data_IF_568859815231
#
_entry.id   IF_568859815231
#
_cell.length_a   1.000
_cell.length_b   1.000
_cell.length_c   1.000
_cell.angle_alpha   90.00
_cell.angle_beta   90.00
_cell.angle_gamma   90.00
#
_symmetry.space_group_name_H-M   'P 1'
#
loop_
_entity.id
_entity.type
_entity.pdbx_description
1 polymer ?
#
# COMPACT_ATOMS: atom_id res chain seq x y z
N UNK A 1 3.62 -25.22 14.59
CA UNK A 1 4.87 -24.53 14.08
C UNK A 1 5.08 -25.12 12.92
N UNK A 2 5.07 -26.62 12.14
CA UNK A 2 5.61 -26.86 10.83
C UNK A 2 4.32 -26.91 10.08
N UNK A 3 3.27 -26.80 10.60
CA UNK A 3 2.11 -26.67 9.46
C UNK A 3 1.47 -24.81 9.05
N UNK A 4 2.18 -24.16 10.06
CA UNK A 4 1.61 -22.36 9.64
C UNK A 4 2.69 -22.05 8.52
N UNK A 5 3.88 -22.38 8.47
CA UNK A 5 5.29 -21.80 7.61
C UNK A 5 4.90 -22.60 6.23
N UNK A 6 4.20 -23.71 6.10
CA UNK A 6 4.35 -24.15 4.48
C UNK A 6 2.82 -23.53 4.29
N UNK A 7 1.96 -23.28 5.07
CA UNK A 7 0.90 -22.75 4.56
C UNK A 7 1.00 -21.38 4.20
N UNK A 8 1.76 -20.55 4.56
CA UNK A 8 2.20 -18.94 4.55
C UNK A 8 3.22 -19.05 3.13
N UNK A 9 4.07 -20.08 3.07
CA UNK A 9 4.98 -19.81 2.02
C UNK A 9 3.80 -20.29 0.48
N UNK A 10 2.54 -21.22 0.41
CA UNK A 10 1.68 -21.34 -0.16
C UNK A 10 1.17 -20.42 -0.82
N UNK A 11 0.95 -19.37 0.16
CA UNK A 11 -0.51 -18.18 0.29
C UNK A 11 0.81 -17.07 -0.70
N UNK A 12 1.99 -16.91 -0.28
CA UNK A 12 3.07 -16.31 -1.05
C UNK A 12 3.20 -16.14 -2.35
N UNK A 13 3.43 -18.12 -2.83
CA UNK A 13 3.53 -18.15 -4.60
C UNK A 13 2.33 -18.04 -5.14
N UNK A 14 0.99 -18.13 -4.28
CA UNK A 14 -0.30 -17.55 -4.76
C UNK A 14 -0.67 -16.03 -5.35
N UNK A 15 -0.17 -15.50 -3.85
CA UNK A 15 0.07 -13.66 -4.26
C UNK A 15 0.55 -13.30 -5.79
N UNK A 16 1.79 -13.92 -5.65
CA UNK A 16 2.97 -13.74 -6.93
C UNK A 16 2.30 -14.41 -8.11
N UNK A 17 1.48 -15.21 -8.03
CA UNK A 17 0.97 -15.89 -9.24
C UNK A 17 -0.77 -15.36 -9.93
N UNK A 18 -0.60 -14.28 -9.32
CA UNK A 18 -1.58 -13.31 -9.79
C UNK A 18 -1.32 -12.54 -11.22
N UNK A 19 -2.30 -12.48 -12.04
CA UNK A 19 -2.18 -11.75 -13.33
C UNK A 19 -3.28 -10.72 -13.59
N UNK A 20 -4.17 -10.81 -12.70
CA UNK A 20 -5.50 -9.78 -13.17
C UNK A 20 -6.10 -9.44 -12.06
N UNK A 21 -7.12 -7.69 -12.01
CA UNK A 21 -7.65 -7.52 -10.95
C UNK A 21 -8.70 -8.75 -10.09
N UNK A 22 -9.14 -9.72 -11.42
CA UNK A 22 -10.40 -10.21 -10.92
C UNK A 22 -9.43 -11.73 -10.35
N UNK A 23 -8.08 -12.31 -10.71
CA UNK A 23 -7.59 -12.97 -9.78
C UNK A 23 -7.39 -12.62 -8.38
N UNK A 24 -6.70 -10.95 -8.48
CA UNK A 24 -6.70 -11.05 -7.06
C UNK A 24 -7.99 -10.74 -6.00
N UNK A 25 -8.74 -10.05 -6.61
CA UNK A 25 -10.30 -10.14 -5.99
C UNK A 25 -10.83 -11.58 -5.54
N UNK A 26 -10.73 -13.05 -6.50
CA UNK A 26 -11.15 -14.09 -5.97
C UNK A 26 -9.97 -14.72 -5.06
N UNK A 27 -8.43 -14.07 -4.77
CA UNK A 27 -7.64 -15.08 -4.25
C UNK A 27 -8.00 -14.14 -2.12
N UNK A 28 -7.86 -12.62 -2.95
CA UNK A 28 -7.95 -12.33 -1.42
C UNK A 28 -9.49 -12.05 -0.86
N UNK A 29 -10.65 -13.22 -1.38
CA UNK A 29 -11.46 -12.98 -0.78
C UNK A 29 -11.12 -14.64 0.02
N UNK A 30 -10.62 -15.45 -0.59
CA UNK A 30 -10.31 -16.75 0.41
C UNK A 30 -9.39 -16.90 1.53
N UNK A 31 -8.25 -15.41 1.19
CA UNK A 31 -7.36 -15.79 1.88
C UNK A 31 -6.99 -14.45 2.91
N UNK A 32 -8.31 -13.47 3.12
CA UNK A 32 -8.51 -12.42 4.04
C UNK A 32 -8.10 -12.73 5.63
N UNK A 33 -9.23 -13.88 5.87
CA UNK A 33 -9.23 -14.49 7.31
C UNK A 33 -7.94 -14.73 7.86
N UNK A 34 -6.80 -14.93 6.98
CA UNK A 34 -5.60 -15.85 7.17
C UNK A 34 -4.18 -14.75 6.95
N UNK A 35 -4.63 -13.76 6.32
CA UNK A 35 -3.95 -13.01 5.94
C UNK A 35 -2.50 -12.57 7.22
N UNK A 36 -3.08 -11.97 8.19
CA UNK A 36 -2.77 -11.42 9.37
C UNK A 36 -1.56 -11.85 9.81
N UNK A 37 -2.22 -13.73 10.07
CA UNK A 37 -1.68 -14.63 10.93
C UNK A 37 -0.85 -15.66 10.53
N UNK A 38 -0.91 -15.78 9.15
CA UNK A 38 -0.55 -17.07 8.52
C UNK A 38 0.44 -16.74 7.55
N UNK A 39 -0.05 -15.01 7.00
CA UNK A 39 1.41 -14.54 5.49
C UNK A 39 2.18 -13.48 6.68
N UNK A 40 1.51 -12.78 7.21
CA UNK A 40 2.71 -11.33 7.68
C UNK A 40 3.59 -11.76 8.55
N UNK A 41 3.17 -12.58 9.52
CA UNK A 41 3.56 -13.10 11.06
C UNK A 41 4.55 -14.39 10.59
N UNK A 42 4.29 -15.34 9.68
CA UNK A 42 5.12 -16.51 9.58
C UNK A 42 6.25 -15.93 8.24
N UNK A 43 6.03 -14.78 7.48
CA UNK A 43 7.12 -14.83 6.54
C UNK A 43 7.65 -13.49 7.16
N UNK A 44 7.80 -13.18 7.99
CA UNK A 44 8.40 -11.72 8.18
C UNK A 44 8.13 -10.62 7.41
N UNK A 45 6.98 -10.64 7.36
CA UNK A 45 6.59 -9.11 6.25
C UNK A 45 6.58 -7.63 7.04
N UNK A 46 8.02 -7.02 6.34
CA UNK A 46 8.22 -5.91 7.43
C UNK A 46 8.31 -4.90 6.56
N UNK A 47 7.39 -4.62 5.40
CA UNK A 47 7.48 -4.04 4.11
C UNK A 47 6.05 -2.63 4.94
N UNK A 48 4.70 -2.58 5.38
CA UNK A 48 3.69 -2.16 6.27
C UNK A 48 5.12 -1.38 6.97
N UNK A 49 5.27 -1.10 8.02
CA UNK A 49 6.34 -0.96 9.06
C UNK A 49 7.70 -0.01 8.70
N UNK A 50 8.58 -0.61 7.32
CA UNK A 50 9.25 0.17 6.71
C UNK A 50 7.98 1.52 6.06
N UNK A 51 7.47 1.36 5.32
CA UNK A 51 6.63 2.21 4.51
C UNK A 51 6.18 3.70 5.66
N UNK A 52 5.43 3.06 6.88
CA UNK A 52 4.96 4.00 8.01
C UNK A 52 6.36 4.67 8.59
N UNK A 53 7.49 3.84 8.77
CA UNK A 53 8.58 4.97 9.24
C UNK A 53 9.20 5.93 8.28
N UNK A 54 8.87 5.84 7.20
CA UNK A 54 8.96 7.58 6.34
C UNK A 54 8.03 8.12 6.60
N UNK A 55 6.68 7.95 6.59
CA UNK A 55 6.00 8.49 6.86
C UNK A 55 6.09 9.08 7.92
N UNK A 56 5.78 8.80 9.03
CA UNK A 56 5.84 9.10 10.59
C UNK A 56 7.03 9.83 11.08
N UNK A 57 8.15 10.24 10.24
CA UNK A 57 9.51 10.83 10.72
C UNK A 57 9.15 12.60 10.23
N UNK A 58 7.68 12.19 8.77
CA UNK A 58 7.49 13.69 8.19
C UNK A 58 6.45 14.37 8.84
N UNK A 59 6.68 15.98 8.65
CA UNK A 59 5.35 17.06 8.77
C UNK A 59 4.41 17.22 7.85
N UNK A 60 3.12 16.79 8.14
CA UNK A 60 2.03 17.33 7.10
C UNK A 60 1.03 18.46 7.62
N UNK A 61 0.33 18.69 6.50
CA UNK A 61 -0.29 19.50 7.02
C UNK A 61 -1.88 19.24 7.48
N UNK A 62 -2.08 20.03 7.86
CA UNK A 62 -3.83 19.60 8.41
C UNK A 62 -4.34 18.46 7.30
N UNK A 63 -5.46 17.59 7.84
CA UNK A 63 -5.95 16.57 6.99
C UNK A 63 -5.99 15.07 7.36
N UNK A 64 -6.40 14.30 6.51
CA UNK A 64 -6.23 12.65 7.27
C UNK A 64 -5.73 12.21 6.17
N UNK A 65 -5.11 10.98 6.79
CA UNK A 65 -4.25 10.05 5.88
C UNK A 65 -4.78 8.90 5.32
N UNK A 66 -4.57 8.85 3.97
CA UNK A 66 -5.35 7.91 3.21
C UNK A 66 -4.32 6.39 2.94
N UNK A 67 -4.97 5.26 3.52
CA UNK A 67 -4.19 3.92 3.20
C UNK A 67 -4.55 3.17 1.90
N UNK A 68 -3.77 3.16 1.04
CA UNK A 68 -3.99 3.22 -0.71
C UNK A 68 -4.25 1.20 -0.29
N UNK A 69 -5.20 0.56 -1.08
CA UNK A 69 -4.97 -0.62 -0.90
C UNK A 69 -4.56 -1.30 0.57
N UNK A 70 -5.37 -0.56 1.20
CA UNK A 70 -5.22 -1.01 2.79
C UNK A 70 -5.43 -2.39 3.10
N UNK A 71 -6.07 -3.46 2.73
CA UNK A 71 -5.86 -4.61 2.82
C UNK A 71 -6.83 -4.54 3.91
N UNK A 72 -5.79 -5.82 5.12
CA UNK A 72 -6.51 -6.14 6.50
C UNK A 72 -6.43 -4.67 7.25
N UNK A 73 -5.72 -4.16 6.97
CA UNK A 73 -5.02 -2.56 7.85
C UNK A 73 -3.79 -2.85 8.55
N UNK A 74 -2.96 -3.50 7.82
CA UNK A 74 -1.25 -3.54 8.90
C UNK A 74 -0.86 -2.51 8.41
N UNK A 75 -0.90 -1.19 7.38
CA UNK A 75 -0.26 0.21 7.77
C UNK A 75 -0.64 0.78 8.82
N UNK A 76 -2.14 0.98 8.69
CA UNK A 76 -2.63 1.79 9.58
C UNK A 76 -2.42 1.40 10.98
N UNK A 77 -2.36 -0.15 11.48
CA UNK A 77 -1.61 -0.91 12.73
C UNK A 77 -0.87 0.04 13.60
N UNK A 78 0.63 -0.22 12.06
CA UNK A 78 1.77 0.41 12.43
C UNK A 78 1.42 1.50 12.48
N UNK A 79 0.95 2.51 11.46
CA UNK A 79 0.95 3.91 12.10
C UNK A 79 0.33 4.53 12.71
N UNK A 80 -0.91 4.10 13.52
CA UNK A 80 -1.24 4.31 14.61
C UNK A 80 -0.24 3.95 16.24
N UNK A 81 0.59 2.98 16.19
CA UNK A 81 1.61 2.84 16.84
C UNK A 81 2.51 4.15 16.44
N UNK A 82 3.15 4.49 15.66
CA UNK A 82 4.09 5.43 15.54
C UNK A 82 3.18 7.28 15.29
N UNK A 83 1.96 7.52 15.24
CA UNK A 83 1.83 8.36 15.12
C UNK A 83 -0.03 7.95 15.81
N UNK A 84 -0.74 7.77 16.55
CA UNK A 84 -1.33 7.75 17.17
C UNK A 84 -2.67 8.81 16.45
N UNK A 85 -1.78 10.14 17.05
CA UNK A 85 -2.81 11.44 16.41
C UNK A 85 -3.58 11.48 15.05
N UNK A 86 -3.05 10.34 14.20
CA UNK A 86 -3.68 10.72 12.11
C UNK A 86 -4.83 9.91 13.13
N UNK A 87 -6.08 10.99 11.75
CA UNK A 87 -6.91 10.39 11.24
C UNK A 87 -6.34 9.75 10.29
N UNK A 88 -6.88 8.06 10.40
CA UNK A 88 -6.97 7.23 8.44
C UNK A 88 -8.21 7.09 8.29
N UNK A 89 -7.66 7.44 6.77
CA UNK A 89 -8.82 6.31 5.85
C UNK A 89 -8.29 5.36 5.12
N UNK A 90 -9.24 4.34 5.00
CA UNK A 90 -8.61 3.17 4.15
C UNK A 90 -9.36 3.09 2.90
N UNK A 91 -8.76 2.93 1.69
CA UNK A 91 -9.51 2.49 0.47
C UNK A 91 -8.80 0.62 -0.27
N UNK A 92 -9.59 -0.09 -0.38
CA UNK A 92 -9.69 -1.29 -0.64
C UNK A 92 -10.68 -1.34 -1.72
N UNK A 93 -10.50 -2.85 -3.10
CA UNK A 93 -11.41 -3.38 -4.05
C UNK A 93 -11.95 -4.46 -3.34
N UNK A 94 -11.56 -4.88 -2.52
CA UNK A 94 -12.44 -6.07 -1.57
C UNK A 94 -12.69 -5.63 -0.60
N UNK A 95 -14.22 -6.04 -0.70
CA UNK A 95 -14.96 -6.16 0.79
C UNK A 95 -15.08 -6.95 1.81
N UNK A 96 -13.97 -8.11 1.45
CA UNK A 96 -13.44 -8.96 2.94
C UNK A 96 -12.60 -8.57 3.46
N UNK A 97 -11.54 -7.61 2.73
CA UNK A 97 -10.25 -7.17 3.09
C UNK A 97 -11.23 -5.42 4.21
N UNK A 98 -11.83 -5.01 3.49
CA UNK A 98 -12.42 -4.10 4.02
C UNK A 98 -13.40 -4.57 5.47
N UNK A 99 -13.88 -5.74 5.50
CA UNK A 99 -14.09 -6.23 6.58
C UNK A 99 -13.40 -6.76 7.67
N UNK A 100 -12.55 -6.89 7.30
CA UNK A 100 -11.00 -7.51 8.43
C UNK A 100 -10.33 -5.74 8.79
N UNK A 101 -10.49 -4.91 8.13
CA UNK A 101 -9.97 -3.45 8.13
C UNK A 101 -10.62 -3.01 9.28
N UNK A 102 -11.99 -2.77 9.17
CA UNK A 102 -13.53 -2.35 10.25
C UNK A 102 -12.87 -3.10 11.64
N UNK A 103 -13.05 -4.27 11.79
CA UNK A 103 -12.90 -5.04 13.08
C UNK A 103 -11.50 -4.67 13.44
N UNK A 104 -10.68 -4.03 13.30
CA UNK A 104 -9.34 -3.48 14.06
C UNK A 104 -9.73 -1.90 14.18
N UNK A 105 -10.53 -1.30 13.94
CA UNK A 105 -11.06 -0.25 14.74
C UNK A 105 -10.31 1.32 14.53
N UNK A 106 -9.22 0.75 13.45
CA UNK A 106 -8.21 1.88 13.32
C UNK A 106 -8.37 2.99 12.10
N UNK A 107 -9.12 2.87 11.38
CA UNK A 107 -9.83 3.65 10.59
C UNK A 107 -11.24 4.67 10.57
N UNK A 108 -10.79 5.64 10.51
CA UNK A 108 -11.86 6.74 10.38
C UNK A 108 -13.60 6.59 9.18
N UNK A 109 -13.14 5.76 8.18
CA UNK A 109 -13.68 5.48 7.52
C UNK A 109 -12.61 4.46 6.23
N UNK A 110 -14.06 3.53 5.66
CA UNK A 110 -13.51 2.50 4.61
C UNK A 110 -14.10 2.48 3.48
N UNK A 111 -13.51 3.03 2.49
CA UNK A 111 -13.97 2.73 1.08
C UNK A 111 -14.14 1.75 0.03
N UNK A 112 -14.85 0.93 0.21
CA UNK A 112 -14.64 0.07 -1.29
C UNK A 112 -14.64 0.71 -2.84
N UNK A 113 -13.37 0.86 -3.42
CA UNK A 113 -13.39 1.48 -4.63
C UNK A 113 -12.19 1.19 -5.73
N UNK A 114 -12.52 0.68 -7.25
CA UNK A 114 -11.39 0.21 -7.86
C UNK A 114 -10.68 1.78 -8.19
N UNK A 115 -9.41 1.09 -7.36
CA UNK A 115 -8.29 2.97 -8.24
C UNK A 115 -8.27 2.86 -9.57
N UNK A 116 -8.82 2.23 -10.26
CA UNK A 116 -8.84 2.66 -11.79
C UNK A 116 -9.65 2.97 -12.64
N UNK A 117 -10.84 3.33 -11.34
CA UNK A 117 -12.07 3.78 -11.98
C UNK A 117 -12.33 5.37 -11.19
N UNK A 118 -13.53 5.58 -11.51
CA UNK A 118 -13.94 6.97 -10.57
C UNK A 118 -14.00 7.00 -9.18
N UNK A 119 -12.96 8.10 -8.61
CA UNK A 119 -12.63 8.11 -7.30
C UNK A 119 -13.19 9.54 -6.32
N UNK A 120 -14.45 9.91 -7.18
CA UNK A 120 -15.50 10.97 -6.76
C UNK A 120 -16.36 10.94 -5.04
N UNK A 121 -16.15 9.23 -4.93
CA UNK A 121 -16.62 8.88 -3.50
C UNK A 121 -15.39 9.37 -2.27
N UNK A 122 -14.36 9.71 -3.01
CA UNK A 122 -13.26 9.70 -1.86
C UNK A 122 -12.93 11.44 -1.35
N UNK A 123 -12.86 11.84 0.00
CA UNK A 123 -12.66 13.40 0.38
C UNK A 123 -11.32 13.87 -0.61
N UNK A 124 -11.30 15.70 -0.55
CA UNK A 124 -10.29 16.02 -1.02
C UNK A 124 -9.50 16.49 -0.44
N UNK A 125 -9.32 16.41 1.13
CA UNK A 125 -8.47 16.91 2.15
C UNK A 125 -7.32 16.41 2.58
N UNK A 126 -6.99 14.95 2.26
CA UNK A 126 -6.03 14.04 2.60
C UNK A 126 -4.67 15.08 2.51
N UNK A 127 -3.95 14.71 3.61
CA UNK A 127 -2.64 15.30 4.18
C UNK A 127 -1.53 14.27 3.68
N UNK A 128 -1.64 13.51 3.41
CA UNK A 128 -0.91 12.13 3.60
C UNK A 128 -1.59 11.24 2.32
N UNK A 129 -0.86 10.27 1.83
CA UNK A 129 -1.34 9.43 1.03
C UNK A 129 -0.06 7.94 1.35
N UNK A 130 -0.41 6.68 1.27
CA UNK A 130 0.24 5.96 1.68
C UNK A 130 0.09 4.58 1.51
N UNK A 131 1.28 3.91 0.75
CA UNK A 131 0.36 2.13 0.28
C UNK A 131 1.56 1.19 0.84
N UNK A 132 1.49 0.19 0.75
CA UNK A 132 2.85 -1.10 1.12
C UNK A 132 1.34 -2.20 0.22
N UNK A 133 2.18 -2.77 -1.18
CA UNK A 133 2.03 -3.94 -1.53
C UNK A 133 0.47 -3.58 -2.57
N UNK A 134 0.51 -2.61 -2.78
CA UNK A 134 -0.87 -1.92 -4.02
C UNK A 134 -0.58 -1.98 -5.27
N UNK A 135 0.88 -2.06 -5.37
CA UNK A 135 1.34 -1.30 -6.21
C UNK A 135 3.07 -2.79 -6.84
N UNK A 136 2.29 -3.59 -6.97
CA UNK A 136 2.73 -4.89 -7.63
C UNK A 136 2.86 -5.87 -8.61
N UNK A 137 2.99 -6.78 -9.07
CA UNK A 137 2.42 -7.58 -10.26
C UNK A 137 0.93 -8.30 -9.51
N UNK A 138 0.59 -8.22 -10.65
CA UNK A 138 -0.65 -8.76 -11.27
C UNK A 138 -1.77 -7.92 -10.61
N UNK A 139 -1.01 -6.29 -10.31
CA UNK A 139 -1.40 -5.10 -9.63
C UNK A 139 -1.90 -3.82 -10.10
N UNK A 140 -1.48 -2.90 -10.00
CA UNK A 140 -1.64 -1.63 -10.02
C UNK A 140 -0.50 -0.84 -10.66
N UNK A 141 -0.53 -0.61 -12.02
CA UNK A 141 0.44 0.34 -12.58
C UNK A 141 0.41 1.76 -11.76
N UNK A 142 1.28 3.04 -12.54
CA UNK A 142 1.10 4.08 -11.66
C UNK A 142 0.07 5.12 -12.06
N UNK A 143 -0.71 4.47 -13.23
CA UNK A 143 -1.73 5.13 -13.41
C UNK A 143 -2.55 6.15 -12.52
N UNK A 144 -3.20 5.12 -11.64
CA UNK A 144 -4.19 5.58 -10.32
C UNK A 144 -3.50 6.25 -9.36
N UNK A 145 -1.67 7.01 -9.72
CA UNK A 145 -1.01 7.81 -8.39
C UNK A 145 -1.64 9.54 -9.28
N UNK A 146 -2.42 9.83 -10.02
CA UNK A 146 -2.59 10.58 -10.53
C UNK A 146 -3.99 11.95 -10.37
N UNK A 147 -4.68 10.55 -10.10
CA UNK A 147 -6.20 10.58 -9.71
C UNK A 147 -6.21 10.96 -7.69
N UNK A 148 -5.20 10.10 -7.26
CA UNK A 148 -5.00 10.15 -5.85
C UNK A 148 -4.60 11.09 -5.58
N UNK A 149 -3.63 11.92 -5.72
CA UNK A 149 -2.42 13.35 -5.72
C UNK A 149 -4.20 14.40 -5.94
N UNK A 150 -4.98 14.19 -7.02
CA UNK A 150 -6.01 15.00 -7.20
C UNK A 150 -6.67 15.32 -5.96
N UNK A 151 -7.00 14.01 -4.87
CA UNK A 151 -7.48 13.95 -3.75
C UNK A 151 -6.86 14.84 -1.91
N UNK A 152 -5.25 15.36 -2.41
CA UNK A 152 -4.85 15.80 -1.56
C UNK A 152 -4.75 17.03 -1.46
N UNK A 153 -4.60 17.78 -0.28
CA UNK A 153 -4.81 19.16 -0.25
C UNK A 153 -2.63 19.89 -0.43
N UNK A 154 -2.61 20.91 -1.20
CA UNK A 154 -1.19 21.58 -1.47
C UNK A 154 -0.33 21.16 0.16
N UNK A 155 1.06 20.56 -0.05
CA UNK A 155 1.90 20.41 0.69
C UNK A 155 1.45 19.28 1.24
N UNK A 156 0.78 18.25 0.81
CA UNK A 156 0.96 16.68 1.25
C UNK A 156 1.62 15.68 0.92
N UNK A 157 1.67 14.92 1.68
CA UNK A 157 3.13 13.73 1.75
C UNK A 157 2.31 12.52 1.01
N UNK A 158 3.18 12.09 -0.04
CA UNK A 158 3.15 10.86 -0.28
C UNK A 158 4.44 9.89 0.02
N UNK A 159 3.89 8.55 0.17
CA UNK A 159 4.98 7.36 0.96
C UNK A 159 4.34 6.23 0.27
N UNK A 160 4.36 6.29 -1.44
CA UNK A 160 4.22 4.87 -1.82
C UNK A 160 5.33 4.01 -1.98
N UNK A 161 4.95 2.68 -1.70
CA UNK A 161 5.52 1.22 -1.91
C UNK A 161 5.59 0.35 -3.44
N UNK A 162 6.53 0.41 -3.87
CA UNK A 162 6.27 -0.26 -5.31
C UNK A 162 7.47 -1.39 -5.40
N UNK A 163 6.71 -2.62 -5.78
CA UNK A 163 8.04 -3.75 -6.02
C UNK A 163 8.82 -3.51 -6.43
N UNK A 164 10.29 -3.63 -6.37
CA UNK A 164 11.42 -2.95 -7.42
C UNK A 164 11.41 -3.40 -8.58
N UNK A 165 11.06 -5.00 -9.14
CA UNK A 165 10.55 -5.21 -10.10
C UNK A 165 9.68 -4.70 -11.73
N UNK A 166 8.32 -4.84 -10.57
CA UNK A 166 7.37 -4.03 -10.83
C UNK A 166 7.36 -2.18 -11.85
N UNK A 167 8.30 -1.78 -10.54
CA UNK A 167 8.42 -0.22 -10.89
C UNK A 167 9.43 -0.47 -11.94
N UNK A 168 10.49 -1.10 -12.32
CA UNK A 168 10.73 -1.07 -13.76
C UNK A 168 10.40 -1.46 -14.99
N UNK A 169 9.35 -2.53 -14.67
CA UNK A 169 8.60 -3.20 -15.45
C UNK A 169 7.08 -1.91 -16.31
N UNK A 170 6.54 -1.41 -15.46
CA UNK A 170 5.47 -0.86 -15.53
C UNK A 170 5.39 1.00 -15.57
N UNK A 171 6.66 1.43 -15.94
CA UNK A 171 7.02 2.95 -16.63
C UNK A 171 6.42 3.76 -15.25
N UNK A 172 6.90 3.31 -14.21
CA UNK A 172 6.68 4.31 -13.23
C UNK A 172 7.22 5.56 -13.15
N UNK A 173 8.73 5.73 -13.17
CA UNK A 173 9.42 6.50 -14.37
C UNK A 173 9.22 7.64 -14.74
N UNK A 174 8.74 7.05 -16.05
CA UNK A 174 8.41 8.60 -17.10
C UNK A 174 7.10 8.89 -16.70
N UNK A 175 5.82 7.99 -15.87
CA UNK A 175 4.68 8.84 -15.51
C UNK A 175 4.92 9.63 -14.40
N UNK A 176 5.71 9.52 -13.69
CA UNK A 176 6.09 10.50 -12.45
C UNK A 176 6.59 11.48 -12.84
N UNK A 177 7.80 11.45 -14.02
CA UNK A 177 8.57 12.64 -14.86
C UNK A 177 7.04 13.26 -15.09
N UNK A 178 6.31 13.06 -15.64
CA UNK A 178 5.30 13.92 -16.79
C UNK A 178 4.20 14.54 -15.35
N UNK A 179 4.28 13.85 -14.02
CA UNK A 179 3.52 14.60 -13.17
C UNK A 179 4.86 16.12 -12.66
N UNK A 180 5.83 15.82 -12.19
CA UNK A 180 6.82 16.75 -11.64
C UNK A 180 6.66 18.08 -13.24
N UNK A 181 6.64 17.29 -14.18
CA UNK A 181 6.72 18.78 -15.49
C UNK A 181 5.91 19.35 -15.51
N UNK A 182 4.28 18.75 -15.16
CA UNK A 182 3.58 19.53 -14.71
C UNK A 182 3.14 20.14 -13.62
N UNK A 183 4.07 19.82 -12.92
CA UNK A 183 4.02 20.98 -11.63
C UNK A 183 2.61 20.76 -10.37
N UNK A 184 2.61 19.16 -10.81
CA UNK A 184 1.63 18.62 -9.51
C UNK A 184 2.29 18.31 -8.45
N UNK A 185 3.13 17.47 -8.56
CA UNK A 185 4.23 16.80 -7.27
C UNK A 185 5.64 17.24 -7.30
N UNK A 186 6.26 17.00 -6.70
CA UNK A 186 8.17 17.42 -6.18
C UNK A 186 8.50 16.01 -7.07
N UNK A 187 9.70 15.94 -6.81
CA UNK A 187 10.61 15.31 -7.88
C UNK A 187 10.43 14.23 -7.09
N UNK A 188 9.88 12.90 -7.20
CA UNK A 188 10.33 11.79 -6.44
C UNK A 188 11.46 11.55 -5.38
N UNK A 189 11.72 10.70 -3.99
CA UNK A 189 12.58 10.41 -3.65
C UNK A 189 12.67 9.00 -3.50
N UNK A 190 13.57 7.69 -3.62
CA UNK A 190 13.41 6.61 -3.65
C UNK A 190 14.39 5.59 -2.44
N UNK A 191 13.81 4.95 -1.54
CA UNK A 191 14.49 4.50 -0.69
C UNK A 191 14.33 2.89 -1.28
N UNK A 192 14.94 1.97 -0.90
CA UNK A 192 14.86 0.47 -1.82
C UNK A 192 14.99 -0.20 0.05
N UNK A 193 14.16 -1.11 0.27
CA UNK A 193 13.94 -1.77 1.37
C UNK A 193 14.04 -3.25 1.05
N UNK A 194 13.71 -4.34 2.07
CA UNK A 194 13.46 -6.12 1.89
C UNK A 194 11.56 -5.59 2.09
N UNK A 195 11.39 -6.37 1.39
CA UNK A 195 10.00 -6.76 1.66
C UNK A 195 9.80 -7.86 2.98
N UNK A 196 10.55 -8.66 3.11
CA UNK A 196 10.58 -9.96 3.83
C UNK A 196 12.16 -9.87 4.67
N UNK A 197 11.67 -9.94 6.08
CA UNK A 197 12.95 -10.68 6.70
C UNK A 197 12.84 -11.79 7.62
N UNK A 198 13.80 -12.99 7.16
CA UNK A 198 14.05 -14.08 8.10
C UNK A 198 13.06 -15.31 7.66
N UNK A 199 12.86 -14.85 6.76
CA UNK A 199 12.41 -15.85 5.68
C UNK A 199 13.21 -16.73 4.82
N UNK A 200 13.43 -17.99 4.78
CA UNK A 200 14.20 -18.98 3.72
C UNK A 200 13.27 -19.20 2.29
N UNK A 201 12.69 -18.62 1.90
CA UNK A 201 12.00 -18.64 0.48
C UNK A 201 12.63 -18.07 -0.31
N UNK A 202 12.19 -18.56 -1.60
CA UNK A 202 13.25 -17.54 -3.51
C UNK A 202 12.88 -16.43 -3.20
N UNK A 203 11.60 -15.35 -1.95
CA UNK A 203 11.09 -14.40 -2.18
C UNK A 203 11.60 -13.32 -1.16
N UNK A 204 12.92 -14.53 -0.70
CA UNK A 204 13.56 -13.84 0.63
C UNK A 204 14.27 -12.57 0.86
N UNK A 205 14.90 -12.08 -0.94
CA UNK A 205 15.36 -11.39 -1.12
C UNK A 205 14.81 -10.18 -1.80
N UNK A 206 13.44 -10.34 -2.07
CA UNK A 206 12.38 -9.23 -2.42
C UNK A 206 12.32 -7.98 -1.93
N UNK A 207 12.68 -6.82 -3.08
CA UNK A 207 12.97 -5.16 -3.01
C UNK A 207 11.98 -4.11 -3.10
N UNK A 208 11.75 -3.81 -2.27
CA UNK A 208 10.85 -2.53 -2.93
C UNK A 208 11.24 -1.37 -2.73
N UNK A 209 10.86 -0.32 -3.86
CA UNK A 209 11.18 1.08 -3.83
C UNK A 209 9.99 1.85 -3.19
N UNK A 210 10.38 2.52 -1.83
CA UNK A 210 9.51 3.66 -1.18
C UNK A 210 9.51 4.72 -1.84
N UNK A 211 8.42 5.12 -2.73
CA UNK A 211 8.63 6.78 -3.39
C UNK A 211 7.93 7.54 -2.56
N UNK A 212 8.97 8.50 -2.03
CA UNK A 212 8.01 9.61 -1.13
C UNK A 212 8.30 11.17 -2.05
N UNK A 213 7.70 11.29 -2.59
CA UNK A 213 7.01 13.02 -2.80
C UNK A 213 6.06 14.08 -2.15
N UNK A 214 6.29 15.12 -2.67
CA UNK A 214 4.96 16.20 -1.74
C UNK A 214 4.07 16.74 -2.97
N UNK A 215 2.59 16.76 -2.72
CA UNK A 215 1.82 17.75 -4.00
C UNK A 215 1.96 18.84 -3.25
N UNK A 216 1.97 19.25 -4.84
CA UNK A 216 2.73 21.28 -5.10
C UNK A 216 0.95 21.98 -4.57
#
# INVERSE_FOLDING_TARGET
>A
MIGDDKEGIRLLEGAYALETPDDNLAYYRDFARHYDQSFAATLGYIYPSAIVRCLAGLDLPKGRVLDIGCGTGLVAAHLKEARADLVIDGVDISPEMLSMARDKNLYNALYEADLTADLSGLPDDYAAIISAGTFTHGHLGPEPIAALVGHCCSGARAVIGVNAQHHAQRGFDPFMEGLVDTGVITPPAYEEVLIYQGTDTEHANDKALIMGFSVI
#
